data_IF_882458170865
#
_entry.id   IF_882458170865
#
_cell.length_a   1.000
_cell.length_b   1.000
_cell.length_c   1.000
_cell.angle_alpha   90.00
_cell.angle_beta   90.00
_cell.angle_gamma   90.00
#
_symmetry.space_group_name_H-M   'P 1'
#
loop_
_entity.id
_entity.type
_entity.pdbx_description
1 polymer ?
#
# COMPACT_ATOMS: atom_id res chain seq x y z
N UNK A 1 41.29 19.62 54.37
CA UNK A 1 40.14 21.20 54.33
C UNK A 1 40.49 21.51 53.13
N UNK A 2 39.82 21.55 51.69
CA UNK A 2 38.11 20.92 51.27
C UNK A 2 38.75 19.97 50.02
N UNK A 3 37.22 19.21 49.83
CA UNK A 3 37.22 18.66 48.46
C UNK A 3 36.28 19.49 47.76
N UNK A 4 36.06 19.88 46.56
CA UNK A 4 35.09 20.79 46.02
C UNK A 4 35.19 19.92 43.76
N UNK A 5 34.29 18.59 44.28
CA UNK A 5 33.42 18.14 43.21
C UNK A 5 33.25 18.84 42.23
N UNK A 6 33.71 18.64 40.95
CA UNK A 6 32.25 19.61 39.43
C UNK A 6 32.26 18.31 39.09
N UNK A 7 31.13 18.27 39.53
CA UNK A 7 29.98 17.22 38.63
C UNK A 7 29.32 17.56 37.45
N UNK A 8 29.29 16.79 36.40
CA UNK A 8 28.40 16.62 36.13
C UNK A 8 27.68 17.67 34.67
N UNK A 9 28.02 16.95 33.30
CA UNK A 9 26.65 17.42 32.42
C UNK A 9 27.29 17.29 31.25
N UNK A 10 26.73 15.36 31.42
CA UNK A 10 27.05 14.50 29.84
C UNK A 10 25.37 15.07 29.38
N UNK A 11 25.25 15.90 28.33
CA UNK A 11 24.07 15.87 27.25
C UNK A 11 23.90 14.63 26.96
N UNK A 12 23.38 13.72 27.26
CA UNK A 12 22.26 12.40 26.41
C UNK A 12 21.22 13.04 25.72
N UNK A 13 21.82 13.51 24.49
CA UNK A 13 20.58 13.45 23.10
C UNK A 13 19.81 12.11 23.35
N UNK A 14 18.32 12.15 23.89
CA UNK A 14 17.80 10.85 23.45
C UNK A 14 17.46 11.82 22.05
N UNK A 15 17.97 10.92 21.31
CA UNK A 15 17.16 10.15 20.13
C UNK A 15 15.41 9.63 20.05
N UNK A 16 14.70 10.86 20.29
CA UNK A 16 13.19 10.56 20.05
C UNK A 16 12.67 9.76 18.76
N UNK A 17 13.52 8.29 18.66
CA UNK A 17 12.60 7.16 18.01
C UNK A 17 11.13 6.81 17.59
N UNK A 18 11.04 7.87 17.30
CA UNK A 18 9.12 8.33 16.94
C UNK A 18 8.70 6.41 16.10
N UNK A 19 8.24 5.35 16.85
CA UNK A 19 7.25 4.38 16.57
C UNK A 19 6.75 5.06 15.01
N UNK A 20 7.70 4.87 13.95
CA UNK A 20 6.74 4.62 12.37
C UNK A 20 6.14 3.27 12.36
N UNK A 21 4.73 4.02 11.92
CA UNK A 21 3.31 2.70 11.85
C UNK A 21 3.62 2.46 10.37
N UNK A 22 3.61 1.01 9.95
CA UNK A 22 3.25 0.72 8.56
C UNK A 22 2.72 -0.27 8.43
N UNK A 23 1.68 -0.35 7.05
CA UNK A 23 0.90 -1.03 6.87
C UNK A 23 1.82 -1.81 5.29
N UNK A 24 1.17 -2.94 4.95
CA UNK A 24 1.58 -3.56 4.15
C UNK A 24 0.03 -3.50 2.79
N UNK A 25 0.32 -2.84 1.71
CA UNK A 25 -0.78 -2.76 0.83
C UNK A 25 -0.65 -4.05 -0.09
N UNK A 26 -1.57 -4.94 -0.25
CA UNK A 26 -1.78 -5.90 -0.94
C UNK A 26 -3.26 -5.91 -1.72
N UNK A 27 -2.59 -6.83 -2.97
CA UNK A 27 -3.38 -6.88 -4.32
C UNK A 27 -2.82 -7.96 -5.28
N UNK A 28 -3.93 -7.92 -6.08
CA UNK A 28 -3.71 -8.52 -7.38
C UNK A 28 -3.64 -7.39 -8.38
N UNK A 29 -1.85 -7.97 -9.24
CA UNK A 29 -1.84 -7.44 -10.35
C UNK A 29 -2.73 -7.52 -12.13
N UNK A 30 -2.68 -6.43 -12.73
CA UNK A 30 -3.65 -6.82 -14.12
C UNK A 30 -2.93 -7.03 -14.66
N UNK A 31 -2.64 -8.24 -15.99
CA UNK A 31 -2.08 -8.22 -16.67
C UNK A 31 -2.42 -7.98 -17.97
N UNK A 32 -2.91 -6.71 -18.65
CA UNK A 32 -3.03 -6.25 -19.62
C UNK A 32 -3.23 -7.22 -21.34
N UNK A 33 -1.97 -8.20 -20.93
CA UNK A 33 -1.72 -8.36 -22.39
C UNK A 33 -2.26 -10.12 -22.38
N UNK A 34 -2.94 -10.00 -21.49
CA UNK A 34 -3.44 -11.70 -21.11
C UNK A 34 -4.52 -11.10 -20.74
N UNK A 35 -5.37 -10.08 -19.85
CA UNK A 35 -6.89 -10.33 -20.08
C UNK A 35 -7.09 -11.15 -18.31
N UNK A 36 -5.83 -11.03 -17.74
CA UNK A 36 -6.41 -11.44 -16.35
C UNK A 36 -5.42 -10.69 -15.00
N UNK A 37 -5.91 -11.48 -13.83
CA UNK A 37 -5.00 -11.32 -12.63
C UNK A 37 -4.21 -12.03 -12.36
N UNK A 38 -2.85 -11.72 -11.78
CA UNK A 38 -1.94 -12.61 -11.04
C UNK A 38 -2.07 -12.99 -9.70
N UNK A 39 -1.12 -13.58 -9.05
CA UNK A 39 -1.42 -13.70 -7.45
C UNK A 39 -1.46 -12.76 -6.53
N UNK A 40 -2.84 -12.91 -5.34
CA UNK A 40 -2.84 -11.75 -4.25
C UNK A 40 -1.36 -11.49 -3.80
N UNK A 41 -0.96 -10.41 -4.29
CA UNK A 41 1.01 -9.65 -3.00
C UNK A 41 0.82 -8.91 -2.43
N UNK A 42 2.00 -8.91 -1.93
CA UNK A 42 2.03 -7.43 -1.07
C UNK A 42 2.79 -6.54 -2.13
N UNK A 43 2.17 -5.54 -2.56
CA UNK A 43 2.58 -4.40 -3.31
C UNK A 43 3.23 -3.43 -2.85
N UNK A 44 3.17 -2.78 -1.82
CA UNK A 44 3.85 -2.18 -1.00
C UNK A 44 3.90 -2.05 0.34
N UNK A 45 4.70 -1.31 0.78
CA UNK A 45 4.38 -1.08 2.72
C UNK A 45 4.72 0.74 2.88
N UNK A 46 3.48 0.87 3.06
CA UNK A 46 3.23 1.92 3.85
C UNK A 46 3.49 2.64 4.88
N UNK A 47 4.02 3.95 5.05
CA UNK A 47 3.97 4.88 6.01
C UNK A 47 2.83 5.06 6.50
N UNK A 48 1.70 4.96 7.83
CA UNK A 48 0.89 4.73 8.46
C UNK A 48 0.15 3.87 9.08
N UNK A 49 -1.12 4.35 9.27
CA UNK A 49 -1.71 3.43 10.00
C UNK A 49 -2.83 3.02 8.39
N UNK A 50 -3.41 1.33 8.60
CA UNK A 50 -4.88 1.01 8.02
C UNK A 50 -5.71 1.73 8.21
N UNK A 51 -6.39 2.49 7.98
CA UNK A 51 -7.67 2.68 8.55
C UNK A 51 -9.15 2.35 7.84
N UNK A 52 -9.85 1.72 8.20
CA UNK A 52 -11.47 1.02 7.45
C UNK A 52 -11.13 0.17 6.74
N UNK A 53 -12.46 -0.82 6.87
CA UNK A 53 -12.99 -1.80 6.05
C UNK A 53 -14.29 -0.99 5.06
N UNK A 54 -13.35 -1.65 3.43
CA UNK A 54 -14.99 -0.95 2.37
C UNK A 54 -15.47 -1.89 1.89
N UNK A 55 -16.70 -1.65 1.50
CA UNK A 55 -17.41 -3.14 0.72
C UNK A 55 -16.86 -2.83 -0.45
N UNK A 56 -15.94 -4.12 -0.78
CA UNK A 56 -15.73 -4.11 -2.23
C UNK A 56 -13.89 -3.91 -2.32
N UNK A 57 -14.19 -4.36 -3.76
CA UNK A 57 -12.31 -3.94 -4.07
C UNK A 57 -11.92 -3.20 -5.04
N UNK A 58 -10.93 -2.13 -4.80
CA UNK A 58 -10.27 -0.58 -5.78
C UNK A 58 -9.75 -1.58 -6.44
N UNK A 59 -9.70 -0.63 -7.59
CA UNK A 59 -8.89 -0.65 -8.68
C UNK A 59 -7.54 0.35 -8.23
N UNK A 60 -6.68 0.40 -8.64
CA UNK A 60 -5.47 1.75 -8.71
C UNK A 60 -5.01 1.28 -9.65
N UNK A 61 -4.00 2.26 -10.25
CA UNK A 61 -2.49 2.68 -10.87
C UNK A 61 -1.49 2.98 -10.09
N UNK A 62 -0.57 2.63 -10.21
CA UNK A 62 0.70 2.87 -9.30
C UNK A 62 1.32 4.30 -10.45
N UNK A 63 1.75 5.35 -9.66
CA UNK A 63 2.16 6.31 -10.70
C UNK A 63 3.65 6.61 -10.79
N UNK A 64 4.11 5.22 -10.66
CA UNK A 64 5.71 5.11 -10.45
C UNK A 64 5.80 3.93 -11.91
N UNK A 65 4.76 3.02 -11.99
CA UNK A 65 4.80 2.03 -12.99
C UNK A 65 4.39 1.97 -14.03
N UNK A 66 2.78 2.58 -13.65
CA UNK A 66 1.67 2.27 -14.37
C UNK A 66 1.55 1.23 -14.29
N UNK A 67 1.67 0.24 -13.42
CA UNK A 67 0.58 -1.20 -13.09
C UNK A 67 -0.78 -0.71 -12.59
N UNK A 68 -1.90 -1.82 -12.67
CA UNK A 68 -2.87 -1.32 -12.14
C UNK A 68 -3.37 -2.78 -11.10
N UNK A 69 -3.85 -2.36 -9.72
CA UNK A 69 -4.05 -3.85 -9.24
C UNK A 69 -5.28 -3.46 -8.61
N UNK A 70 -5.85 -4.96 -8.52
CA UNK A 70 -7.12 -4.76 -7.88
C UNK A 70 -7.13 -4.81 -6.31
N UNK A 71 -7.61 -4.52 -5.60
CA UNK A 71 -7.09 -4.44 -3.84
C UNK A 71 -7.98 -4.25 -2.99
N UNK A 72 -8.11 -4.59 -1.68
CA UNK A 72 -8.96 -5.02 -1.15
C UNK A 72 -9.30 -3.62 0.04
N UNK A 73 -8.31 -2.81 -0.17
CA UNK A 73 -7.79 -1.90 0.75
C UNK A 73 -8.38 -0.62 0.50
N UNK A 74 -8.80 0.20 1.55
CA UNK A 74 -9.93 1.25 1.31
C UNK A 74 -9.36 2.64 0.94
N UNK A 75 -8.11 2.64 1.43
CA UNK A 75 -7.62 3.52 1.61
C UNK A 75 -6.72 3.62 0.65
N UNK A 76 -5.91 4.41 -0.49
CA UNK A 76 -5.40 4.34 -1.73
C UNK A 76 -4.50 5.56 -1.10
N UNK A 77 -3.42 4.79 -1.05
CA UNK A 77 -2.19 5.69 -1.20
C UNK A 77 -1.92 6.61 -1.97
N UNK A 78 -0.54 7.60 -1.17
CA UNK A 78 -0.73 8.70 -2.49
C UNK A 78 0.19 8.36 -3.71
N UNK A 79 1.20 7.11 -3.64
CA UNK A 79 1.64 6.83 -4.48
C UNK A 79 0.64 6.34 -5.58
N UNK A 80 -0.31 5.99 -5.50
CA UNK A 80 -1.67 5.33 -6.19
C UNK A 80 -2.82 6.48 -6.43
N UNK A 81 -3.07 6.36 -7.78
CA UNK A 81 -4.17 6.71 -8.26
C UNK A 81 -5.32 5.59 -8.46
N UNK A 82 -6.66 6.30 -7.80
CA UNK A 82 -7.45 5.20 -7.22
C UNK A 82 -8.54 5.99 -8.72
N UNK A 83 -8.95 4.29 -9.68
CA UNK A 83 -9.82 4.16 -10.72
C UNK A 83 -10.72 3.83 -10.83
N UNK A 84 -11.10 3.23 -9.47
CA UNK A 84 -12.22 2.02 -8.98
C UNK A 84 -13.53 3.05 -9.83
N UNK A 85 -13.68 4.12 -10.25
CA UNK A 85 -14.58 4.74 -10.78
C UNK A 85 -15.08 4.54 -12.40
N UNK A 86 -14.50 4.33 -12.89
CA UNK A 86 -13.42 4.31 -14.31
C UNK A 86 -14.30 3.32 -14.97
N UNK A 87 -15.55 3.89 -15.58
CA UNK A 87 -16.52 2.54 -16.40
C UNK A 87 -15.61 2.07 -17.88
N UNK A 88 -14.52 2.14 -18.31
CA UNK A 88 -13.73 2.18 -19.01
C UNK A 88 -12.23 2.15 -18.88
N UNK A 89 -11.47 0.83 -20.00
CA UNK A 89 -9.98 0.96 -19.93
C UNK A 89 -9.82 0.04 -18.80
N UNK A 90 -8.34 -0.15 -18.56
CA UNK A 90 -7.58 -1.24 -17.51
C UNK A 90 -7.82 -1.31 -16.28
N UNK A 91 -8.79 -0.54 -15.56
CA UNK A 91 -9.44 -0.76 -14.53
C UNK A 91 -10.87 -1.33 -14.39
N UNK A 92 -11.43 -1.02 -15.53
CA UNK A 92 -13.06 -1.32 -15.74
C UNK A 92 -12.66 -3.42 -16.07
N UNK A 93 -11.80 -3.75 -16.34
CA UNK A 93 -11.21 -4.69 -17.54
C UNK A 93 -10.85 -5.35 -15.95
N UNK A 94 -10.36 -4.87 -15.14
CA UNK A 94 -9.29 -5.59 -13.91
C UNK A 94 -10.45 -5.97 -12.89
N UNK A 95 -11.40 -5.09 -12.33
CA UNK A 95 -12.72 -5.63 -12.03
C UNK A 95 -13.56 -6.61 -12.42
N UNK A 96 -13.35 -6.46 -13.47
CA UNK A 96 -14.70 -7.22 -14.23
C UNK A 96 -13.75 -8.86 -13.59
N UNK A 97 -12.40 -8.52 -13.87
CA UNK A 97 -11.67 -10.41 -14.05
C UNK A 97 -11.66 -10.79 -12.46
N UNK A 98 -11.74 -9.45 -11.44
CA UNK A 98 -11.82 -9.91 -10.20
C UNK A 98 -13.23 -10.84 -9.70
N UNK A 99 -14.63 -10.29 -10.71
CA UNK A 99 -15.35 -10.51 -10.47
C UNK A 99 -15.90 -12.64 -11.15
N UNK A 100 -14.67 -12.53 -11.82
CA UNK A 100 -14.94 -13.54 -12.60
C UNK A 100 -14.22 -14.87 -11.39
N UNK A 101 -12.96 -14.47 -10.87
CA UNK A 101 -12.47 -15.25 -9.70
C UNK A 101 -11.08 -16.03 -10.56
N UNK A 102 -11.29 -17.20 -10.29
CA UNK A 102 -10.51 -18.36 -10.64
C UNK A 102 -9.97 -18.40 -12.41
N UNK A 103 -11.52 -17.83 -12.88
CA UNK A 103 -11.06 -17.93 -14.26
C UNK A 103 -10.50 -16.85 -14.81
N UNK A 104 -10.32 -15.82 -14.33
CA UNK A 104 -9.25 -14.74 -14.97
C UNK A 104 -8.25 -14.64 -14.11
N UNK A 105 -7.84 -15.87 -13.47
CA UNK A 105 -6.50 -15.77 -12.77
C UNK A 105 -5.47 -16.13 -13.94
N UNK A 106 -4.07 -15.29 -14.23
CA UNK A 106 -2.96 -15.71 -14.70
C UNK A 106 -2.61 -17.26 -14.68
N UNK A 107 -1.92 -17.72 -15.71
CA UNK A 107 -1.53 -19.19 -15.60
C UNK A 107 0.34 -19.12 -15.50
#
# INVERSE_FOLDING_TARGET
>A
MNRRWSLLLGLCFAFACSDLKTYALSGQAYDEANDCLEEDLVIDVIEGEASGTCEGVRCIRSLETGTYYVTSHCEVPTAYEDLTDQDEGPCALALAAYELGEEAQCE
#
